data_IF_657523835880
#
_entry.id   IF_657523835880
#
_cell.length_a   1.000
_cell.length_b   1.000
_cell.length_c   1.000
_cell.angle_alpha   90.00
_cell.angle_beta   90.00
_cell.angle_gamma   90.00
#
_symmetry.space_group_name_H-M   'P 1'
#
loop_
_entity.id
_entity.type
_entity.pdbx_description
1 polymer ?
#
# COMPACT_ATOMS: atom_id res chain seq x y z
N UNK A 1 -10.04 -2.84 -11.11
CA UNK A 1 -8.56 -3.31 -10.08
C UNK A 1 -8.19 -1.98 -10.20
N UNK A 2 -7.53 -1.84 -8.73
CA UNK A 2 -6.08 -1.06 -8.74
C UNK A 2 -5.06 -1.64 -8.52
N UNK A 3 -3.90 -1.77 -9.24
CA UNK A 3 -2.53 -2.07 -8.54
C UNK A 3 -1.53 -1.27 -8.40
N UNK A 4 -0.28 -0.89 -7.76
CA UNK A 4 0.31 -0.27 -6.89
C UNK A 4 1.93 -1.41 -6.75
N UNK A 5 3.03 -0.95 -7.28
CA UNK A 5 4.07 -1.39 -6.50
C UNK A 5 4.08 -0.89 -5.02
N UNK A 6 4.86 -2.08 -4.26
CA UNK A 6 4.61 -1.42 -2.32
C UNK A 6 5.73 -1.70 -2.15
N UNK A 7 7.19 -1.63 -2.87
CA UNK A 7 8.83 -2.00 -2.47
C UNK A 7 8.08 -3.32 -1.66
N UNK A 8 9.37 -3.89 -0.68
CA UNK A 8 9.30 -4.95 -0.19
C UNK A 8 8.75 -4.88 0.81
N UNK A 9 7.64 -5.50 0.81
CA UNK A 9 6.85 -5.67 2.11
C UNK A 9 6.83 -6.37 3.44
N UNK A 10 7.15 -8.00 2.93
CA UNK A 10 7.38 -9.24 3.60
C UNK A 10 9.00 -9.40 3.78
N UNK A 11 10.03 -8.38 3.63
CA UNK A 11 10.99 -8.67 3.64
C UNK A 11 12.09 -9.73 3.11
N UNK A 12 11.15 -9.96 2.28
CA UNK A 12 12.32 -11.20 1.69
C UNK A 12 13.40 -10.85 0.43
N UNK A 13 13.43 -9.58 0.63
CA UNK A 13 14.48 -8.89 -0.22
C UNK A 13 13.64 -8.18 -1.70
N UNK A 14 12.52 -8.83 -2.05
CA UNK A 14 12.12 -8.86 -3.30
C UNK A 14 10.96 -7.59 -3.21
N UNK A 15 11.18 -6.68 -4.28
CA UNK A 15 9.66 -6.04 -4.54
C UNK A 15 8.52 -7.00 -4.94
N UNK A 16 7.36 -5.92 -3.99
CA UNK A 16 6.26 -6.55 -4.05
C UNK A 16 4.93 -6.29 -4.48
N UNK A 17 3.73 -6.26 -5.21
CA UNK A 17 2.69 -5.66 -5.68
C UNK A 17 1.43 -6.27 -4.80
N UNK A 18 0.83 -5.05 -4.55
CA UNK A 18 -0.78 -4.75 -4.33
C UNK A 18 -1.63 -4.86 -5.59
N UNK A 19 -2.62 -5.27 -5.13
CA UNK A 19 -3.84 -5.51 -6.09
C UNK A 19 -5.09 -5.06 -5.62
N UNK A 20 -6.13 -4.45 -5.44
CA UNK A 20 -7.40 -4.58 -5.11
C UNK A 20 -8.33 -5.04 -6.17
N UNK A 21 -9.07 -5.83 -5.75
CA UNK A 21 -10.61 -6.63 -6.66
C UNK A 21 -11.23 -5.29 -7.10
N UNK A 22 -12.59 -5.93 -7.31
CA UNK A 22 -13.76 -5.38 -7.71
C UNK A 22 -14.69 -4.96 -5.98
N UNK A 23 -14.47 -6.37 -5.59
CA UNK A 23 -15.37 -6.14 -4.22
C UNK A 23 -14.41 -5.78 -2.92
N UNK A 24 -13.29 -4.91 -3.31
CA UNK A 24 -12.20 -3.99 -2.26
C UNK A 24 -11.18 -5.02 -1.67
N UNK A 25 -11.23 -5.93 -1.76
CA UNK A 25 -9.99 -7.14 -1.46
C UNK A 25 -8.84 -6.74 -2.08
N UNK A 26 -8.02 -6.42 -0.64
CA UNK A 26 -6.54 -6.28 -1.12
C UNK A 26 -5.50 -7.44 -1.15
N UNK A 27 -5.24 -7.64 -1.47
CA UNK A 27 -4.30 -8.65 -2.32
C UNK A 27 -2.62 -7.91 -2.26
N UNK A 28 -1.48 -9.20 -1.60
CA UNK A 28 -0.39 -9.10 -2.16
C UNK A 28 0.16 -10.18 -2.76
N UNK A 29 1.31 -9.94 -3.78
CA UNK A 29 1.77 -10.35 -4.59
C UNK A 29 3.47 -10.78 -4.59
N UNK A 30 3.78 -11.59 -4.23
CA UNK A 30 5.49 -11.40 -3.56
C UNK A 30 6.22 -11.13 -4.69
N UNK A 31 7.29 -10.36 -5.10
CA UNK A 31 8.69 -10.79 -6.06
C UNK A 31 9.00 -12.33 -6.01
N UNK A 32 9.45 -12.99 -6.72
CA UNK A 32 10.50 -13.83 -6.87
C UNK A 32 11.67 -13.52 -6.70
N UNK A 33 12.08 -12.29 -7.58
CA UNK A 33 13.63 -11.86 -7.77
C UNK A 33 14.21 -12.06 -9.25
N UNK A 34 13.12 -13.08 -9.64
CA UNK A 34 12.98 -13.42 -10.93
C UNK A 34 12.36 -12.73 -12.45
N UNK A 35 11.42 -11.97 -12.07
CA UNK A 35 10.49 -10.94 -12.90
C UNK A 35 9.09 -11.86 -12.37
N UNK A 36 9.32 -13.03 -11.74
CA UNK A 36 7.63 -13.23 -10.99
C UNK A 36 7.47 -12.86 -10.08
N UNK A 37 5.76 -12.89 -10.02
CA UNK A 37 4.97 -12.90 -8.95
C UNK A 37 4.72 -14.31 -8.27
N UNK A 38 4.70 -14.70 -6.76
CA UNK A 38 4.18 -15.72 -6.20
C UNK A 38 2.38 -15.63 -6.14
N UNK A 39 1.80 -16.33 -5.87
CA UNK A 39 0.36 -16.71 -5.74
C UNK A 39 0.13 -15.92 -4.31
N UNK A 40 -1.14 -14.99 -4.96
CA UNK A 40 -1.15 -13.89 -4.44
C UNK A 40 -1.74 -14.04 -2.40
N UNK A 41 -1.87 -13.47 -1.73
CA UNK A 41 -2.66 -13.03 -0.32
C UNK A 41 -2.98 -12.37 -0.01
N UNK A 42 -4.22 -12.53 0.83
CA UNK A 42 -5.45 -11.73 1.50
C UNK A 42 -4.73 -10.47 2.46
N UNK A 43 -4.99 -9.25 1.96
CA UNK A 43 -4.18 -8.39 3.20
C UNK A 43 -5.45 -7.68 3.81
N UNK A 44 -6.01 -7.51 3.57
CA UNK A 44 -7.43 -6.73 3.78
C UNK A 44 -8.86 -7.01 3.20
N UNK A 45 -9.76 -7.18 4.01
CA UNK A 45 -10.91 -6.60 3.50
C UNK A 45 -11.38 -4.90 3.05
N UNK A 46 -12.58 -5.01 2.27
CA UNK A 46 -13.16 -3.44 2.35
C UNK A 46 -12.19 -2.54 2.09
N UNK A 47 -10.92 -2.80 1.61
CA UNK A 47 -10.07 -1.72 1.07
C UNK A 47 -10.48 -0.85 -0.11
N UNK A 48 -10.16 0.30 0.33
CA UNK A 48 -10.13 1.74 -0.70
C UNK A 48 -11.82 2.14 -0.47
N UNK A 49 -12.53 2.02 0.44
CA UNK A 49 -13.85 1.85 0.30
C UNK A 49 -13.72 3.84 0.50
N UNK A 50 -12.76 4.11 1.14
CA UNK A 50 -12.82 5.98 1.85
C UNK A 50 -11.26 6.62 0.93
N UNK A 51 -10.60 5.60 0.12
CA UNK A 51 -9.89 6.49 -0.45
C UNK A 51 -10.11 6.45 -2.41
N UNK A 52 -9.06 7.80 -2.76
CA UNK A 52 -9.24 8.00 -3.85
C UNK A 52 -8.00 7.78 -4.92
N UNK A 53 -6.79 7.75 -4.15
CA UNK A 53 -5.63 8.04 -4.18
C UNK A 53 -4.19 6.72 -3.72
N UNK A 54 -3.29 5.77 -3.90
CA UNK A 54 -3.05 5.39 -3.20
C UNK A 54 -1.16 5.19 -3.92
N UNK A 55 -0.13 4.71 -2.74
CA UNK A 55 1.42 4.94 -3.49
C UNK A 55 2.44 4.31 -2.47
N UNK A 56 3.10 3.42 -3.00
CA UNK A 56 3.99 2.47 -1.85
C UNK A 56 4.70 3.70 -1.85
N UNK A 57 5.60 3.78 -1.09
CA UNK A 57 6.56 4.72 -0.63
C UNK A 57 8.33 4.50 0.24
N UNK A 58 8.43 3.19 -0.13
CA UNK A 58 9.42 2.72 0.97
C UNK A 58 9.22 3.08 2.37
N UNK A 59 9.99 2.55 3.50
CA UNK A 59 10.11 2.93 4.73
C UNK A 59 10.15 4.90 4.59
N UNK A 60 8.92 5.50 5.04
CA UNK A 60 9.43 6.96 5.59
C UNK A 60 9.24 7.33 6.96
N UNK A 61 9.16 6.30 7.72
CA UNK A 61 8.77 6.30 9.12
C UNK A 61 10.29 5.50 9.71
N UNK A 62 10.90 5.15 9.48
CA UNK A 62 12.69 5.05 9.81
C UNK A 62 12.30 3.50 10.92
N UNK A 63 11.22 2.61 10.49
CA UNK A 63 11.07 1.66 11.34
C UNK A 63 11.97 0.61 10.58
N UNK A 64 12.54 0.49 9.23
CA UNK A 64 13.14 -0.77 8.45
C UNK A 64 11.98 -1.39 7.95
N UNK A 65 10.70 -0.79 7.25
CA UNK A 65 9.59 -1.68 7.06
C UNK A 65 9.07 -0.35 5.72
N UNK A 66 8.35 -1.13 4.49
CA UNK A 66 7.87 -0.72 3.56
C UNK A 66 6.61 0.09 3.76
N UNK A 67 6.37 1.45 3.93
CA UNK A 67 5.09 1.94 4.06
C UNK A 67 4.48 2.27 2.83
N UNK A 68 2.94 2.68 2.42
CA UNK A 68 1.91 2.55 1.88
C UNK A 68 1.37 4.42 2.31
N UNK A 69 1.12 5.15 1.52
CA UNK A 69 0.28 6.36 1.01
C UNK A 69 -0.80 6.55 0.40
N UNK A 70 -1.72 6.72 0.88
CA UNK A 70 -3.56 6.51 0.70
C UNK A 70 -4.07 8.21 1.10
N UNK A 71 -4.69 8.44 0.19
CA UNK A 71 -5.31 10.13 -0.11
C UNK A 71 -6.89 9.46 0.42
N UNK A 72 -7.56 10.16 1.20
CA UNK A 72 -9.06 10.03 0.93
C UNK A 72 -9.69 11.14 -0.09
N UNK A 73 -11.14 11.16 0.20
CA UNK A 73 -12.12 12.23 -1.18
C UNK A 73 -11.91 13.12 -0.29
N UNK A 74 -11.41 13.28 0.71
CA UNK A 74 -11.55 15.16 1.65
C UNK A 74 -9.77 15.53 1.40
N UNK A 75 -9.34 15.05 1.00
CA UNK A 75 -7.68 15.53 0.83
C UNK A 75 -6.85 15.10 1.75
N UNK A 76 -7.14 13.62 2.99
CA UNK A 76 -6.26 13.49 4.09
C UNK A 76 -5.70 12.93 3.77
N UNK A 77 -3.92 12.67 3.76
CA UNK A 77 -3.51 11.65 3.76
C UNK A 77 -3.14 10.66 4.95
N UNK A 78 -2.96 9.96 4.83
CA UNK A 78 -2.52 8.65 5.68
C UNK A 78 -1.52 7.49 4.95
N UNK A 79 -0.85 7.27 6.20
CA UNK A 79 0.41 6.59 5.87
C UNK A 79 0.13 5.21 6.95
N UNK A 80 0.46 3.90 6.30
CA UNK A 80 0.35 2.63 6.82
C UNK A 80 1.62 1.85 6.92
N UNK A 81 1.43 1.71 8.11
CA UNK A 81 2.99 1.36 8.41
C UNK A 81 3.07 -0.32 8.32
N UNK A 82 4.47 -0.54 7.47
CA UNK A 82 4.24 -1.72 7.18
C UNK A 82 4.84 -2.78 8.70
N UNK A 83 3.98 -3.76 8.42
CA UNK A 83 4.42 -5.08 9.27
C UNK A 83 5.48 -5.63 9.12
N UNK A 84 6.17 -5.79 8.06
CA UNK A 84 7.35 -6.22 7.97
C UNK A 84 6.93 -7.90 7.34
N UNK A 85 5.95 -8.34 7.37
CA UNK A 85 5.34 -9.60 7.10
C UNK A 85 4.63 -9.73 5.78
N UNK A 86 4.61 -8.35 4.85
CA UNK A 86 3.56 -8.56 3.60
C UNK A 86 1.90 -7.66 4.34
N UNK A 87 1.63 -6.97 5.45
CA UNK A 87 0.96 -6.75 5.45
C UNK A 87 0.93 -5.27 6.31
N UNK A 88 -0.21 -4.64 7.24
CA UNK A 88 -0.24 -3.01 7.53
C UNK A 88 -0.77 -3.40 8.74
N UNK A 89 -0.07 -2.20 10.01
CA UNK A 89 -0.70 -1.99 11.02
C UNK A 89 -1.91 -1.04 11.06
N UNK A 90 -2.02 -0.26 11.83
CA UNK A 90 -2.92 1.09 12.07
C UNK A 90 -2.06 2.23 11.23
N UNK A 91 -3.36 2.83 10.48
CA UNK A 91 -3.00 3.89 9.91
C UNK A 91 -2.99 5.11 10.42
N UNK A 92 -1.71 6.21 10.25
CA UNK A 92 -1.81 7.29 10.92
C UNK A 92 -2.32 8.68 9.58
N UNK A 93 -2.58 9.50 10.19
CA UNK A 93 -2.69 10.61 9.42
C UNK A 93 -2.05 11.61 9.66
N UNK A 94 -1.14 11.67 8.46
CA UNK A 94 -0.02 12.70 7.98
C UNK A 94 -0.09 13.73 7.16
N UNK A 95 -0.75 14.52 6.57
CA UNK A 95 -1.38 16.00 6.56
C UNK A 95 -2.80 15.66 6.16
N UNK A 96 -3.01 16.94 5.45
CA UNK A 96 -4.56 17.24 4.91
C UNK A 96 -4.14 18.24 4.25
N UNK A 97 -5.29 18.77 3.32
CA UNK A 97 -5.15 19.91 2.38
C UNK A 97 -5.06 19.43 0.89
N UNK A 98 -4.76 17.89 0.49
CA UNK A 98 -4.65 17.10 -0.91
C UNK A 98 -5.42 17.09 -1.98
N UNK A 99 -6.92 17.64 -1.87
CA UNK A 99 -7.83 17.24 -2.36
C UNK A 99 -7.61 18.19 -3.66
N UNK A 100 -6.69 19.01 -3.86
CA UNK A 100 -6.60 20.02 -4.99
C UNK A 100 -5.10 19.37 -5.68
N UNK A 101 -4.68 18.61 -5.53
CA UNK A 101 -3.44 17.74 -6.06
C UNK A 101 -4.45 16.26 -7.12
N UNK A 102 -4.10 15.82 -8.40
CA UNK A 102 -4.49 15.07 -9.35
C UNK A 102 -3.96 13.90 -8.84
N UNK A 103 -2.79 13.45 -8.36
CA UNK A 103 -2.08 12.47 -7.64
C UNK A 103 -1.06 12.49 -6.89
N UNK A 104 -1.06 11.33 -6.06
CA UNK A 104 0.09 10.96 -5.28
C UNK A 104 1.31 10.28 -5.96
N UNK A 105 2.69 10.00 -6.22
CA UNK A 105 3.44 9.31 -6.80
C UNK A 105 4.27 9.32 -6.64
#
# INVERSE_FOLDING_TARGET
TRIVGAADLDGDGYGDVLARDKAGTLYRYSGTGTGLLKDRVKVFSNWGGSYNAVVGVGDINSDGKSDLVERDTAGNLYRNNGDGKGSFGARVKIATGWQGYKGIF
#
